data_IF_407282329097
#
_entry.id   IF_407282329097
#
_cell.length_a   1.000
_cell.length_b   1.000
_cell.length_c   1.000
_cell.angle_alpha   90.00
_cell.angle_beta   90.00
_cell.angle_gamma   90.00
#
_symmetry.space_group_name_H-M   'P 1'
#
loop_
_entity.id
_entity.type
_entity.pdbx_description
1 polymer ?
#
# COMPACT_ATOMS: atom_id res chain seq x y z
N UNK A 1 16.25 -62.51 29.97
CA UNK A 1 15.34 -61.61 29.78
C UNK A 1 16.26 -60.23 29.74
N UNK A 2 17.37 -60.02 30.65
CA UNK A 2 18.14 -58.51 29.78
C UNK A 2 18.57 -58.86 28.35
N UNK A 3 19.44 -59.82 28.13
CA UNK A 3 19.53 -60.34 26.52
C UNK A 3 18.35 -60.31 25.46
N UNK A 4 17.31 -60.32 26.20
CA UNK A 4 15.45 -59.84 25.28
C UNK A 4 15.68 -58.24 25.17
N UNK A 5 15.68 -57.73 26.36
CA UNK A 5 15.56 -56.64 26.31
C UNK A 5 16.38 -55.19 25.04
N UNK A 6 17.96 -56.08 25.61
CA UNK A 6 18.77 -55.62 24.90
C UNK A 6 18.67 -55.98 22.90
N UNK A 7 18.79 -56.97 23.09
CA UNK A 7 17.71 -57.42 21.45
C UNK A 7 16.62 -56.53 20.99
N UNK A 8 15.96 -56.28 21.76
CA UNK A 8 14.47 -55.76 21.05
C UNK A 8 15.00 -54.10 21.21
N UNK A 9 15.19 -53.23 22.21
CA UNK A 9 16.36 -52.23 22.21
C UNK A 9 17.32 -51.82 20.53
N UNK A 10 18.24 -53.11 20.35
CA UNK A 10 19.18 -53.08 19.27
C UNK A 10 18.25 -53.06 18.04
N UNK A 11 17.17 -54.15 17.99
CA UNK A 11 16.16 -53.83 16.97
C UNK A 11 15.38 -53.00 16.69
N UNK A 12 14.88 -52.48 17.34
CA UNK A 12 14.54 -50.81 17.53
C UNK A 12 14.93 -49.51 17.07
N UNK A 13 16.73 -49.67 17.31
CA UNK A 13 17.37 -48.70 16.54
C UNK A 13 17.40 -48.73 15.70
N UNK A 14 17.71 -50.41 15.10
CA UNK A 14 18.13 -50.39 13.72
C UNK A 14 16.64 -50.05 12.34
N UNK A 15 15.49 -50.60 12.86
CA UNK A 15 14.11 -50.09 12.38
C UNK A 15 14.27 -48.22 12.40
N UNK A 16 14.68 -47.50 13.75
CA UNK A 16 14.63 -45.82 13.51
C UNK A 16 15.65 -45.55 12.39
N UNK A 17 16.57 -46.68 12.05
CA UNK A 17 17.75 -45.91 11.12
C UNK A 17 17.03 -46.09 9.41
N UNK A 18 16.32 -47.42 9.82
CA UNK A 18 15.45 -47.83 8.07
C UNK A 18 14.19 -46.63 8.25
N UNK A 19 13.68 -46.30 9.62
CA UNK A 19 12.47 -45.30 8.56
C UNK A 19 13.29 -44.08 8.55
N UNK A 20 14.30 -43.49 8.88
CA UNK A 20 15.12 -42.51 8.52
C UNK A 20 15.15 -42.53 6.85
N UNK A 21 15.39 -43.63 6.44
CA UNK A 21 16.18 -44.03 5.00
C UNK A 21 14.88 -44.12 4.38
N UNK A 22 13.78 -44.97 4.66
CA UNK A 22 12.69 -45.06 4.06
C UNK A 22 11.29 -43.85 3.79
N UNK A 23 11.83 -42.89 4.99
CA UNK A 23 11.22 -41.69 4.79
C UNK A 23 11.34 -40.93 4.10
N UNK A 24 12.47 -40.66 3.55
CA UNK A 24 13.00 -40.14 2.44
C UNK A 24 12.61 -40.64 1.02
N UNK A 25 12.31 -41.98 0.72
CA UNK A 25 11.92 -42.39 -0.89
C UNK A 25 10.74 -43.03 -0.55
N UNK A 26 9.81 -42.87 -0.17
CA UNK A 26 8.55 -43.34 0.32
C UNK A 26 7.92 -42.41 0.72
N UNK A 27 6.48 -41.95 0.01
CA UNK A 27 5.02 -41.84 1.42
C UNK A 27 4.61 -42.77 2.46
N UNK A 28 4.27 -42.02 3.70
CA UNK A 28 3.58 -42.34 4.67
C UNK A 28 2.65 -43.33 4.19
N UNK A 29 1.90 -43.73 2.87
CA UNK A 29 0.95 -44.37 2.60
C UNK A 29 1.37 -45.68 1.88
N UNK A 30 2.50 -45.89 1.69
CA UNK A 30 3.42 -46.86 0.86
C UNK A 30 3.16 -48.03 1.86
N UNK A 31 2.80 -49.34 1.09
CA UNK A 31 2.97 -50.32 2.14
C UNK A 31 4.31 -50.71 3.05
N UNK A 32 5.54 -50.45 2.04
CA UNK A 32 6.71 -50.49 2.67
C UNK A 32 6.90 -49.99 4.24
N UNK A 33 5.98 -48.70 4.10
CA UNK A 33 6.33 -47.93 5.85
C UNK A 33 5.11 -48.09 6.10
N UNK A 34 4.02 -48.39 5.84
CA UNK A 34 3.38 -49.76 6.86
C UNK A 34 3.79 -50.67 7.43
N UNK A 35 4.46 -51.09 6.72
CA UNK A 35 4.98 -52.94 6.98
C UNK A 35 6.02 -52.48 8.19
N UNK A 36 6.85 -51.37 8.17
CA UNK A 36 7.93 -51.09 9.12
C UNK A 36 7.32 -50.38 10.73
N UNK A 37 6.39 -49.70 10.15
CA UNK A 37 5.57 -49.00 11.13
C UNK A 37 4.50 -50.03 11.91
N UNK A 38 4.38 -51.28 11.30
CA UNK A 38 3.91 -52.44 12.40
C UNK A 38 4.54 -52.85 12.78
N UNK A 39 5.63 -53.37 12.36
CA UNK A 39 6.98 -54.48 13.11
C UNK A 39 7.39 -53.16 14.30
N UNK A 40 7.50 -51.94 13.95
CA UNK A 40 8.16 -51.13 14.91
C UNK A 40 7.42 -51.26 16.34
N UNK A 41 5.79 -51.04 16.32
CA UNK A 41 4.77 -51.11 16.91
C UNK A 41 5.17 -52.13 17.99
N UNK A 42 4.94 -53.82 17.35
CA UNK A 42 5.22 -54.58 18.20
C UNK A 42 6.38 -54.83 19.01
N UNK A 43 7.52 -54.52 18.12
CA UNK A 43 8.90 -54.54 19.18
C UNK A 43 8.40 -53.48 20.08
N UNK A 44 7.70 -52.40 19.79
CA UNK A 44 7.43 -51.45 21.34
C UNK A 44 6.29 -51.99 22.26
N UNK A 45 5.55 -52.76 21.73
CA UNK A 45 4.56 -53.46 22.77
C UNK A 45 5.26 -54.14 23.26
N UNK A 46 6.46 -55.45 23.06
CA UNK A 46 7.34 -56.13 23.31
C UNK A 46 8.15 -55.71 24.29
N UNK A 47 8.76 -54.44 24.40
CA UNK A 47 9.88 -54.16 25.36
C UNK A 47 9.13 -53.26 26.49
N UNK A 48 7.67 -52.94 26.05
CA UNK A 48 6.49 -52.14 27.15
C UNK A 48 6.11 -53.70 27.98
N UNK A 49 6.50 -54.69 27.70
CA UNK A 49 5.86 -55.83 28.39
C UNK A 49 7.17 -56.30 29.50
N UNK A 50 7.97 -56.64 28.42
CA UNK A 50 9.61 -56.47 29.69
C UNK A 50 9.82 -55.79 30.24
N UNK A 51 9.24 -54.51 30.10
CA UNK A 51 9.60 -53.65 31.02
C UNK A 51 9.00 -53.45 32.62
N UNK A 52 7.25 -53.95 31.76
CA UNK A 52 6.77 -54.06 33.44
C UNK A 52 7.11 -55.09 34.38
N UNK A 53 7.51 -56.18 32.98
CA UNK A 53 7.87 -57.47 34.02
C UNK A 53 9.62 -57.30 35.19
N UNK A 54 10.17 -56.14 34.41
CA UNK A 54 11.19 -55.69 35.35
C UNK A 54 11.01 -55.28 36.62
N UNK A 55 10.11 -54.03 36.71
CA UNK A 55 9.20 -53.65 37.59
C UNK A 55 8.64 -54.31 38.44
N UNK A 56 8.56 -55.07 38.21
CA UNK A 56 7.37 -55.87 39.20
C UNK A 56 8.52 -56.57 40.05
N UNK A 57 9.57 -56.37 39.71
CA UNK A 57 11.18 -57.66 40.64
C UNK A 57 10.92 -56.90 41.89
N UNK A 58 11.61 -57.09 42.96
CA UNK A 58 12.51 -56.32 44.35
C UNK A 58 13.43 -55.27 43.86
N UNK A 59 13.41 -54.18 43.95
CA UNK A 59 14.31 -53.05 43.95
C UNK A 59 15.42 -53.28 43.88
N UNK A 60 16.10 -54.26 44.70
CA UNK A 60 17.59 -55.03 44.72
C UNK A 60 17.85 -55.69 42.96
N UNK A 61 16.89 -56.23 42.64
CA UNK A 61 16.98 -57.35 41.62
C UNK A 61 17.29 -56.53 40.16
N UNK A 62 16.21 -55.44 40.47
CA UNK A 62 16.08 -53.85 39.74
C UNK A 62 17.53 -53.35 39.11
N UNK A 63 18.11 -53.05 40.00
CA UNK A 63 19.46 -52.26 40.18
C UNK A 63 20.25 -53.20 39.91
N UNK A 64 20.34 -54.26 40.01
CA UNK A 64 21.24 -55.37 39.18
C UNK A 64 21.59 -54.96 38.24
N UNK A 65 19.89 -55.46 37.44
CA UNK A 65 19.14 -55.77 36.16
C UNK A 65 19.97 -54.60 35.49
N UNK A 66 19.91 -52.99 36.17
CA UNK A 66 20.19 -52.13 35.25
C UNK A 66 21.60 -51.56 35.38
N UNK A 67 22.01 -51.92 36.28
CA UNK A 67 23.95 -51.59 36.25
C UNK A 67 24.20 -52.93 35.47
N UNK A 68 23.89 -54.28 35.42
CA UNK A 68 24.25 -55.27 34.28
C UNK A 68 23.96 -54.77 32.76
N UNK A 69 22.81 -54.43 32.44
CA UNK A 69 22.43 -53.99 31.35
C UNK A 69 23.40 -52.45 31.14
N UNK A 70 23.59 -51.81 31.86
CA UNK A 70 24.41 -50.61 31.51
C UNK A 70 26.14 -51.07 31.41
N UNK A 71 26.65 -52.18 32.17
CA UNK A 71 27.89 -52.61 31.69
C UNK A 71 27.74 -53.34 30.09
N UNK A 72 26.64 -54.46 29.88
CA UNK A 72 26.49 -55.14 28.66
C UNK A 72 26.92 -53.80 27.86
N UNK A 73 25.90 -53.16 27.53
CA UNK A 73 25.71 -51.90 26.42
C UNK A 73 27.29 -51.27 26.51
N UNK A 74 27.37 -50.90 27.47
CA UNK A 74 29.16 -50.45 27.15
C UNK A 74 30.24 -50.69 26.86
N UNK A 75 29.98 -52.11 27.50
CA UNK A 75 30.92 -53.02 26.52
C UNK A 75 30.64 -53.24 25.02
N UNK A 76 29.28 -53.91 24.75
CA UNK A 76 28.91 -54.19 23.18
C UNK A 76 29.64 -52.41 22.41
N UNK A 77 29.07 -51.37 23.14
CA UNK A 77 29.34 -49.73 22.11
C UNK A 77 31.15 -49.74 22.34
N UNK A 78 31.95 -50.26 23.26
CA UNK A 78 33.53 -50.51 23.20
C UNK A 78 34.08 -51.49 22.49
N UNK A 79 33.50 -52.19 22.35
CA UNK A 79 33.83 -53.26 21.53
C UNK A 79 34.04 -52.90 19.80
N UNK A 80 32.82 -52.50 19.78
CA UNK A 80 32.69 -51.75 17.75
C UNK A 80 33.35 -50.40 18.30
N UNK A 81 33.30 -49.33 18.89
CA UNK A 81 34.17 -48.81 18.54
C UNK A 81 35.54 -48.85 18.55
N UNK A 82 36.20 -50.37 18.90
CA UNK A 82 37.59 -50.91 18.84
C UNK A 82 37.69 -51.11 17.94
N UNK A 83 36.51 -51.90 16.85
CA UNK A 83 36.61 -53.00 15.64
C UNK A 83 36.69 -52.03 14.83
N UNK A 84 35.95 -50.53 15.15
CA UNK A 84 35.94 -49.33 14.22
C UNK A 84 37.07 -48.83 13.78
N UNK A 85 37.64 -48.39 15.19
CA UNK A 85 39.75 -47.96 15.14
C UNK A 85 40.41 -48.75 14.75
N UNK A 86 40.21 -50.31 14.59
CA UNK A 86 40.82 -51.29 13.75
C UNK A 86 41.15 -51.43 12.63
N UNK A 87 39.63 -51.28 11.89
CA UNK A 87 38.95 -50.88 10.46
C UNK A 87 39.59 -49.43 10.23
N UNK A 88 39.54 -48.44 10.55
CA UNK A 88 40.23 -47.07 10.60
C UNK A 88 41.85 -47.01 10.26
N UNK A 89 42.66 -48.45 11.39
CA UNK A 89 43.97 -48.48 11.27
C UNK A 89 44.61 -49.14 10.16
N UNK A 90 43.98 -49.79 9.69
CA UNK A 90 43.77 -50.84 8.75
C UNK A 90 43.52 -49.76 7.57
N UNK A 91 42.94 -49.29 7.25
CA UNK A 91 42.23 -48.42 6.38
C UNK A 91 43.42 -47.41 6.14
N UNK A 92 43.73 -46.53 7.27
CA UNK A 92 45.27 -45.43 7.38
C UNK A 92 46.45 -46.26 6.63
N UNK A 93 46.44 -47.76 7.16
CA UNK A 93 47.68 -48.14 7.10
C UNK A 93 48.26 -48.61 5.29
N UNK A 94 46.72 -49.09 5.08
CA UNK A 94 46.88 -49.94 3.42
C UNK A 94 46.57 -48.38 2.40
N UNK A 95 46.16 -47.32 3.22
CA UNK A 95 46.04 -45.85 2.14
C UNK A 95 47.91 -45.53 2.45
N UNK A 96 49.06 -46.13 2.11
CA UNK A 96 49.89 -45.83 1.38
C UNK A 96 49.81 -46.05 -0.11
N UNK A 97 49.38 -44.79 -0.49
CA UNK A 97 49.44 -44.31 -1.82
C UNK A 97 50.92 -44.82 -2.38
N UNK A 98 50.94 -45.21 -3.46
CA UNK A 98 51.65 -45.40 -4.39
C UNK A 98 52.18 -44.04 -5.42
N UNK A 99 51.92 -42.96 -4.30
CA UNK A 99 52.25 -41.53 -4.83
C UNK A 99 53.67 -41.13 -4.24
N UNK A 100 54.55 -41.12 -4.86
CA UNK A 100 55.89 -40.57 -4.59
C UNK A 100 55.45 -38.69 -4.86
N UNK A 101 56.19 -38.56 -3.72
CA UNK A 101 56.26 -36.65 -3.96
C UNK A 101 57.43 -36.63 -4.62
N UNK A 102 57.78 -36.38 -6.07
CA UNK A 102 58.76 -36.15 -6.55
C UNK A 102 59.08 -34.74 -6.52
N UNK A 103 58.41 -34.17 -6.48
CA UNK A 103 58.91 -31.99 -6.32
C UNK A 103 57.62 -31.66 -5.38
N UNK A 104 57.47 -30.52 -4.77
CA UNK A 104 56.96 -30.10 -3.54
C UNK A 104 56.21 -28.67 -4.51
N UNK A 105 55.12 -29.06 -4.53
CA UNK A 105 54.12 -27.49 -5.48
C UNK A 105 54.40 -26.33 -5.03
N UNK A 106 55.42 -25.57 -5.55
CA UNK A 106 55.97 -24.27 -5.44
C UNK A 106 54.63 -23.30 -5.61
N UNK A 107 53.68 -22.55 -4.58
CA UNK A 107 52.99 -22.33 -4.82
C UNK A 107 53.38 -20.29 -5.29
N UNK A 108 53.50 -19.76 -6.67
CA UNK A 108 53.70 -18.60 -7.32
C UNK A 108 53.54 -17.80 -6.04
N UNK A 109 54.04 -16.80 -5.52
CA UNK A 109 53.80 -15.66 -4.59
C UNK A 109 52.92 -14.86 -4.92
N UNK A 110 52.74 -14.40 -6.09
CA UNK A 110 51.87 -13.83 -6.97
C UNK A 110 50.27 -14.67 -7.31
N UNK A 111 49.10 -13.71 -6.71
CA UNK A 111 47.97 -14.59 -7.18
C UNK A 111 47.60 -14.89 -8.36
N UNK A 112 47.54 -15.74 -9.20
CA UNK A 112 47.53 -15.38 -10.60
C UNK A 112 46.08 -15.45 -11.12
N UNK A 113 44.81 -15.68 -9.64
CA UNK A 113 43.62 -15.69 -10.00
C UNK A 113 42.88 -15.23 -8.53
N UNK A 114 41.59 -15.16 -8.46
CA UNK A 114 41.50 -13.88 -9.58
C UNK A 114 41.47 -12.42 -9.85
N UNK A 115 41.82 -12.29 -11.14
CA UNK A 115 42.29 -10.92 -11.80
C UNK A 115 41.54 -9.54 -11.16
N UNK A 116 41.88 -9.29 -9.73
CA UNK A 116 41.42 -7.92 -9.18
C UNK A 116 41.17 -7.00 -9.89
N UNK A 117 41.72 -6.54 -10.35
CA UNK A 117 40.82 -5.53 -11.86
C UNK A 117 40.21 -5.59 -12.63
N UNK A 118 40.63 -7.06 -13.32
CA UNK A 118 38.92 -7.29 -14.12
C UNK A 118 37.87 -7.82 -13.12
N UNK A 119 37.72 -8.39 -12.30
CA UNK A 119 36.49 -8.79 -11.29
C UNK A 119 36.28 -6.44 -11.06
N UNK A 120 37.21 -6.12 -10.63
CA UNK A 120 36.14 -4.63 -10.38
C UNK A 120 35.77 -4.12 -11.80
N UNK A 121 36.19 -4.51 -12.54
CA UNK A 121 36.11 -3.80 -14.37
C UNK A 121 34.16 -4.17 -14.16
N UNK A 122 34.35 -5.70 -14.06
CA UNK A 122 33.23 -6.26 -14.30
C UNK A 122 31.96 -6.05 -13.59
N UNK A 123 32.14 -5.88 -12.29
CA UNK A 123 31.21 -5.58 -11.35
C UNK A 123 30.78 -4.22 -11.30
N UNK A 124 32.09 -3.27 -11.92
CA UNK A 124 31.18 -1.94 -12.38
C UNK A 124 30.51 -1.87 -13.64
N UNK A 125 30.72 -2.79 -14.17
CA UNK A 125 29.92 -2.65 -15.83
C UNK A 125 28.67 -3.67 -15.32
N UNK A 126 28.48 -4.65 -14.48
CA UNK A 126 27.44 -4.96 -14.33
C UNK A 126 26.48 -4.08 -13.88
N UNK A 127 26.91 -3.48 -12.58
CA UNK A 127 26.64 -2.46 -11.40
C UNK A 127 25.97 -1.63 -12.47
N UNK A 128 26.68 -1.00 -13.19
CA UNK A 128 25.98 -0.23 -13.95
C UNK A 128 25.15 -0.01 -14.83
N UNK A 129 24.67 -1.57 -15.27
CA UNK A 129 23.70 -1.97 -16.50
C UNK A 129 22.34 -2.28 -15.61
N UNK A 130 23.26 -3.19 -14.06
CA UNK A 130 21.31 -3.05 -13.32
C UNK A 130 20.74 -2.04 -13.03
N UNK A 131 21.72 -0.52 -12.41
CA UNK A 131 21.54 0.65 -12.45
C UNK A 131 20.63 1.24 -13.42
N UNK A 132 20.93 1.18 -14.91
CA UNK A 132 20.14 1.58 -16.18
C UNK A 132 18.79 1.10 -15.82
N UNK A 133 19.13 -0.50 -16.58
CA UNK A 133 17.43 -1.41 -16.22
C UNK A 133 16.78 -0.92 -14.97
N UNK A 134 17.05 -0.82 -14.12
CA UNK A 134 16.40 -0.25 -12.33
C UNK A 134 15.37 1.30 -12.95
N UNK A 135 16.48 2.07 -13.35
CA UNK A 135 15.84 3.65 -13.76
C UNK A 135 14.94 3.36 -15.03
N UNK A 136 15.20 2.16 -16.08
CA UNK A 136 14.39 2.26 -17.23
C UNK A 136 12.78 1.16 -16.88
N UNK A 137 13.40 0.26 -15.89
CA UNK A 137 11.97 -0.07 -15.11
C UNK A 137 10.89 0.79 -14.49
N UNK A 138 11.74 1.42 -13.71
CA UNK A 138 11.20 2.60 -13.01
C UNK A 138 10.36 3.81 -13.96
N UNK A 139 10.83 4.24 -15.19
CA UNK A 139 10.29 5.21 -16.07
C UNK A 139 9.47 4.26 -17.01
N UNK A 140 9.30 3.20 -16.88
CA UNK A 140 8.18 1.94 -17.73
C UNK A 140 7.20 1.87 -16.72
N UNK A 141 7.17 1.73 -15.53
CA UNK A 141 5.85 1.70 -14.51
C UNK A 141 5.54 3.16 -14.59
N UNK A 142 5.99 4.24 -14.76
CA UNK A 142 5.20 5.07 -14.03
C UNK A 142 4.10 5.37 -15.21
N UNK A 143 3.23 5.27 -15.16
CA UNK A 143 1.95 5.75 -16.21
C UNK A 143 1.48 6.19 -16.03
N UNK A 144 1.73 7.40 -14.78
CA UNK A 144 0.98 8.62 -13.82
C UNK A 144 0.84 10.19 -15.87
N UNK A 145 -0.71 10.76 -15.29
CA UNK A 145 -1.09 11.73 -16.28
C UNK A 145 0.19 12.64 -16.03
N UNK A 146 1.39 13.20 -16.85
CA UNK A 146 2.04 14.07 -16.97
C UNK A 146 1.65 15.31 -17.44
N UNK A 147 0.90 15.53 -18.66
CA UNK A 147 0.89 17.01 -19.08
C UNK A 147 -1.32 16.89 -19.42
N UNK A 148 -1.86 18.15 -19.65
CA UNK A 148 -3.07 18.38 -19.77
C UNK A 148 -3.08 17.65 -21.34
N UNK A 149 -2.66 17.66 -22.07
CA UNK A 149 -2.37 17.41 -23.42
C UNK A 149 -3.18 15.85 -23.46
N UNK A 150 -2.51 14.61 -22.65
CA UNK A 150 -2.84 13.45 -22.58
C UNK A 150 -3.93 13.36 -22.44
N UNK A 151 -5.06 14.05 -21.44
CA UNK A 151 -5.90 14.59 -21.46
C UNK A 151 -7.09 14.09 -22.53
N UNK A 152 -6.76 15.76 -23.35
CA UNK A 152 -7.19 16.47 -24.40
C UNK A 152 -6.91 15.24 -25.50
N UNK A 153 -6.56 14.71 -25.73
CA UNK A 153 -5.71 13.66 -26.41
C UNK A 153 -7.58 12.40 -26.59
N UNK A 154 -7.57 12.39 -25.55
CA UNK A 154 -8.87 11.39 -25.43
C UNK A 154 -10.21 12.29 -25.42
N UNK A 155 -10.48 13.34 -25.49
CA UNK A 155 -11.37 14.27 -24.99
C UNK A 155 -11.83 14.44 -24.46
N UNK A 156 -11.03 14.56 -23.18
CA UNK A 156 -11.71 15.12 -21.98
C UNK A 156 -10.95 16.31 -21.94
N UNK A 157 -11.90 17.78 -21.73
CA UNK A 157 -11.31 18.65 -21.49
C UNK A 157 -10.91 18.97 -20.23
N UNK A 158 -9.31 19.98 -20.14
CA UNK A 158 -8.76 20.32 -18.89
C UNK A 158 -9.59 21.94 -18.75
N UNK A 159 -9.64 22.02 -17.22
CA UNK A 159 -10.53 23.63 -17.26
C UNK A 159 -9.41 24.10 -16.59
N UNK A 160 -8.78 23.38 -15.69
CA UNK A 160 -7.30 24.21 -15.33
C UNK A 160 -6.35 23.45 -14.81
N UNK A 161 -4.89 23.64 -14.73
CA UNK A 161 -3.78 23.27 -14.46
C UNK A 161 -2.92 23.66 -12.92
N UNK A 162 -3.39 23.16 -11.51
CA UNK A 162 -3.17 23.64 -10.56
C UNK A 162 -1.99 23.25 -9.87
N UNK A 163 -1.08 24.33 -10.15
CA UNK A 163 0.48 23.46 -9.60
C UNK A 163 0.56 23.31 -8.27
N UNK A 164 1.53 22.61 -7.85
CA UNK A 164 2.20 22.45 -6.06
C UNK A 164 2.52 23.80 -5.51
N UNK A 165 1.48 24.11 -5.03
CA UNK A 165 1.53 25.20 -3.81
C UNK A 165 3.47 25.38 -3.08
N UNK A 166 4.15 26.93 -3.58
CA UNK A 166 5.50 26.96 -3.43
C UNK A 166 5.21 26.28 -1.78
N UNK A 167 4.45 26.87 -0.78
CA UNK A 167 4.71 26.65 0.77
C UNK A 167 4.56 25.48 1.26
N UNK A 168 4.01 24.17 0.64
CA UNK A 168 4.56 22.95 0.54
C UNK A 168 5.44 22.74 -0.04
N UNK A 169 6.31 22.95 -0.50
CA UNK A 169 7.39 21.99 -1.25
C UNK A 169 8.77 22.71 -0.39
N UNK A 170 8.85 23.89 0.32
CA UNK A 170 9.38 24.71 1.34
C UNK A 170 9.48 23.73 2.36
N UNK A 171 8.01 23.45 2.88
CA UNK A 171 8.07 23.08 4.08
C UNK A 171 8.19 21.50 3.67
N UNK A 172 7.84 20.58 2.69
CA UNK A 172 8.39 19.32 1.86
C UNK A 172 10.37 19.27 2.13
N UNK A 173 11.18 20.01 1.83
CA UNK A 173 12.32 20.12 1.55
C UNK A 173 12.90 19.78 3.05
N UNK A 174 12.06 20.68 4.14
CA UNK A 174 13.02 21.05 5.26
C UNK A 174 12.76 19.89 6.03
N UNK A 175 11.69 19.52 6.37
CA UNK A 175 10.97 18.04 6.50
C UNK A 175 11.92 16.87 6.54
N UNK A 176 12.34 16.73 5.57
CA UNK A 176 13.21 15.75 5.15
C UNK A 176 14.15 15.52 6.00
N UNK A 177 15.25 16.39 6.63
CA UNK A 177 16.16 16.45 7.74
C UNK A 177 15.24 16.33 9.05
N UNK A 178 14.34 16.09 9.14
CA UNK A 178 13.60 15.75 10.92
C UNK A 178 12.91 14.80 10.58
N UNK A 179 13.25 13.53 10.86
CA UNK A 179 11.86 12.62 11.37
C UNK A 179 10.68 12.42 11.21
N UNK A 180 10.39 10.97 10.61
CA UNK A 180 9.47 10.37 11.44
C UNK A 180 8.08 11.13 12.30
N UNK A 181 7.37 11.65 12.22
CA UNK A 181 6.24 11.91 12.67
C UNK A 181 5.82 13.52 13.03
N UNK A 182 4.90 13.93 11.91
CA UNK A 182 4.11 14.89 11.47
C UNK A 182 3.35 14.55 10.49
N UNK A 183 2.09 14.01 10.70
CA UNK A 183 0.63 14.10 10.27
C UNK A 183 0.64 15.73 10.57
N UNK A 184 0.64 16.85 9.68
CA UNK A 184 0.86 17.69 9.78
C UNK A 184 -0.43 18.39 8.61
N UNK A 185 -1.93 18.45 9.45
CA UNK A 185 -2.90 19.22 9.18
C UNK A 185 -2.46 20.16 7.99
N UNK A 186 -2.66 19.72 6.83
CA UNK A 186 -2.93 20.87 5.55
C UNK A 186 -4.19 21.56 6.10
N UNK A 187 -3.88 22.76 7.15
CA UNK A 187 -4.79 23.12 7.66
C UNK A 187 -4.91 24.59 7.07
N UNK A 188 -5.11 24.51 5.74
CA UNK A 188 -4.44 26.11 5.39
C UNK A 188 -5.65 26.46 4.00
N UNK A 189 -6.55 27.26 4.11
CA UNK A 189 -6.93 28.28 3.00
C UNK A 189 -5.88 28.85 2.44
N UNK A 190 -4.94 28.25 1.09
CA UNK A 190 -4.32 28.70 0.65
C UNK A 190 -4.37 30.25 0.11
N UNK A 191 -6.04 30.55 -0.27
CA UNK A 191 -6.51 31.66 -1.02
C UNK A 191 -6.81 32.43 -0.04
N UNK A 192 -6.09 32.37 1.42
CA UNK A 192 -5.94 33.52 2.47
C UNK A 192 -4.32 33.60 2.90
N UNK A 193 -3.95 32.53 3.25
CA UNK A 193 -2.61 32.38 3.26
C UNK A 193 -1.35 33.50 2.72
N UNK A 194 -1.84 32.56 1.45
CA UNK A 194 -0.57 33.35 -0.10
C UNK A 194 -1.98 33.36 -0.95
N UNK A 195 -2.34 34.44 -1.34
CA UNK A 195 -3.39 34.82 -2.58
C UNK A 195 -2.85 35.26 -3.66
N UNK A 196 -1.60 35.11 -3.75
CA UNK A 196 0.13 35.22 -4.65
C UNK A 196 0.15 34.05 -5.43
N UNK A 197 0.13 32.98 -4.86
CA UNK A 197 0.52 31.74 -5.32
C UNK A 197 0.04 31.00 -6.86
N UNK A 198 0.77 30.38 -7.34
CA UNK A 198 0.14 29.83 -8.85
C UNK A 198 -0.74 29.34 -8.92
N UNK A 199 -1.23 28.41 -7.59
CA UNK A 199 -2.01 27.49 -7.19
C UNK A 199 -3.73 28.15 -7.22
N UNK A 200 -3.52 29.29 -6.86
CA UNK A 200 -4.39 30.10 -6.50
C UNK A 200 -5.01 30.84 -7.66
N UNK A 201 -3.81 31.31 -8.06
CA UNK A 201 -4.32 32.13 -9.66
C UNK A 201 -4.75 31.24 -10.32
N UNK A 202 -4.12 29.64 -10.49
CA UNK A 202 -4.70 28.80 -11.66
C UNK A 202 -6.51 28.41 -10.81
N UNK A 203 -6.37 28.98 -9.50
CA UNK A 203 -7.55 27.89 -9.92
C UNK A 203 -8.58 29.57 -9.56
N UNK A 204 -8.68 30.66 -9.71
CA UNK A 204 -9.51 31.90 -9.85
C UNK A 204 -9.05 31.69 -11.39
N UNK A 205 -8.57 31.32 -12.54
CA UNK A 205 -8.43 30.96 -13.73
C UNK A 205 -9.49 29.67 -13.80
N UNK A 206 -9.92 28.83 -13.27
CA UNK A 206 -10.52 27.92 -13.00
C UNK A 206 -12.19 28.57 -12.71
N UNK A 207 -12.09 29.14 -11.93
CA UNK A 207 -13.43 30.41 -11.56
C UNK A 207 -13.99 30.83 -12.73
N UNK A 208 -13.19 31.24 -13.44
CA UNK A 208 -13.23 31.87 -15.11
C UNK A 208 -14.57 30.57 -15.83
N UNK A 209 -13.75 29.94 -16.10
CA UNK A 209 -13.71 28.53 -17.29
C UNK A 209 -15.28 28.45 -16.28
N UNK A 210 -15.18 28.01 -15.37
CA UNK A 210 -16.34 27.37 -14.52
C UNK A 210 -18.29 28.39 -15.01
N UNK A 211 -17.12 29.86 -14.97
CA UNK A 211 -18.22 30.36 -15.15
C UNK A 211 -19.03 30.42 -16.29
N UNK A 212 -18.78 30.30 -17.50
CA UNK A 212 -18.81 29.93 -18.78
C UNK A 212 -19.86 28.58 -18.45
N UNK A 213 -18.81 27.05 -18.11
CA UNK A 213 -19.61 26.25 -18.10
C UNK A 213 -20.88 25.99 -17.62
N UNK A 214 -21.01 26.90 -16.32
CA UNK A 214 -22.18 26.32 -15.57
C UNK A 214 -23.51 27.64 -16.35
N UNK A 215 -23.42 28.52 -16.87
CA UNK A 215 -24.07 29.31 -17.89
C UNK A 215 -25.12 28.46 -18.21
N UNK A 216 -24.89 27.33 -19.05
CA UNK A 216 -25.47 26.53 -19.99
C UNK A 216 -25.81 24.98 -18.93
N UNK A 217 -25.92 24.93 -17.81
CA UNK A 217 -25.86 24.03 -16.43
C UNK A 217 -27.87 24.10 -16.09
N UNK A 218 -28.22 22.59 -15.65
CA UNK A 218 -29.57 22.91 -14.93
C UNK A 218 -29.78 23.66 -14.04
N UNK A 219 -28.89 23.60 -13.22
CA UNK A 219 -28.88 24.19 -11.82
C UNK A 219 -27.43 24.58 -11.38
N UNK A 220 -27.23 25.60 -10.25
CA UNK A 220 -26.06 26.29 -9.77
C UNK A 220 -25.12 25.15 -8.93
N UNK A 221 -25.32 23.68 -9.08
CA UNK A 221 -24.80 23.01 -8.09
C UNK A 221 -23.63 22.98 -9.18
N UNK A 222 -22.01 22.53 -8.27
CA UNK A 222 -21.19 22.33 -9.00
C UNK A 222 -20.92 20.64 -7.81
N UNK A 223 -20.67 19.68 -8.38
CA UNK A 223 -19.85 18.63 -7.94
C UNK A 223 -18.12 18.52 -8.24
N UNK A 224 -17.19 18.15 -7.07
CA UNK A 224 -16.04 18.03 -7.61
C UNK A 224 -16.01 16.73 -6.73
N UNK A 225 -15.46 15.85 -7.80
CA UNK A 225 -15.25 14.57 -7.40
C UNK A 225 -13.82 14.05 -7.86
N UNK A 226 -12.64 13.13 -7.72
CA UNK A 226 -11.81 12.73 -8.67
C UNK A 226 -11.77 10.83 -8.73
N UNK A 227 -10.93 10.47 -9.36
CA UNK A 227 -10.79 9.22 -9.45
C UNK A 227 -9.99 8.56 -7.98
N UNK A 228 -9.57 8.90 -8.09
CA UNK A 228 -8.67 8.11 -6.37
C UNK A 228 -8.21 9.05 -5.06
N UNK A 229 -8.31 8.25 -4.36
CA UNK A 229 -8.07 9.39 -2.67
C UNK A 229 -6.94 9.96 -2.86
N UNK A 230 -6.92 10.82 -2.48
CA UNK A 230 -5.68 11.97 -2.35
C UNK A 230 -5.47 12.46 -3.50
N UNK A 231 -6.77 13.15 -4.83
CA UNK A 231 -6.23 14.19 -5.99
C UNK A 231 -5.75 14.92 -5.45
N UNK A 232 -6.48 15.79 -4.43
CA UNK A 232 -6.59 16.94 -3.78
C UNK A 232 -8.30 17.90 -4.53
N UNK A 233 -9.11 16.76 -3.93
CA UNK A 233 -10.91 17.25 -4.11
C UNK A 233 -10.85 18.72 -3.16
N UNK A 234 -10.67 17.89 -1.87
CA UNK A 234 -11.20 19.12 -1.15
C UNK A 234 -10.27 20.59 -0.93
N UNK A 235 -8.83 20.31 -1.64
CA UNK A 235 -8.16 21.29 -1.68
C UNK A 235 -8.55 21.93 -2.84
N UNK A 236 -9.22 21.81 -3.82
CA UNK A 236 -9.52 22.56 -5.15
C UNK A 236 -10.62 23.21 -4.55
N UNK A 237 -11.69 22.40 -4.57
CA UNK A 237 -13.25 22.41 -4.24
C UNK A 237 -13.43 23.76 -2.72
N UNK A 238 -12.44 23.46 -1.49
CA UNK A 238 -12.47 24.38 -0.28
C UNK A 238 -11.64 25.71 -0.98
N UNK A 239 -10.86 25.59 -2.09
CA UNK A 239 -10.10 27.26 -2.33
C UNK A 239 -11.00 27.62 -3.40
N UNK A 240 -11.80 27.12 -4.23
CA UNK A 240 -12.29 27.80 -5.53
C UNK A 240 -13.65 28.15 -4.49
N UNK A 241 -13.84 27.35 -3.29
CA UNK A 241 -15.44 27.94 -2.73
C UNK A 241 -15.39 29.82 -2.01
N UNK A 242 -14.09 29.95 -1.40
CA UNK A 242 -13.12 30.96 -1.11
C UNK A 242 -12.85 31.87 -2.11
N UNK A 243 -12.37 31.62 -3.41
CA UNK A 243 -12.32 32.54 -4.33
C UNK A 243 -13.47 32.91 -5.20
N UNK A 244 -14.58 32.19 -4.96
CA UNK A 244 -16.04 32.86 -5.76
C UNK A 244 -16.30 33.28 -4.47
N UNK A 245 -16.51 33.23 -3.00
CA UNK A 245 -17.20 34.02 -1.75
C UNK A 245 -16.62 35.61 -1.79
N UNK A 246 -14.78 35.74 -2.44
CA UNK A 246 -14.35 36.96 -2.33
C UNK A 246 -15.17 37.91 -3.59
N UNK A 247 -15.76 37.31 -4.38
CA UNK A 247 -16.32 38.06 -5.30
C UNK A 247 -17.89 38.50 -5.06
N UNK A 248 -18.76 38.59 -3.72
CA UNK A 248 -19.70 38.83 -3.19
C UNK A 248 -20.81 38.03 -3.23
N UNK A 249 -20.28 36.40 -3.71
CA UNK A 249 -21.69 35.46 -4.18
C UNK A 249 -22.06 35.16 -3.07
N UNK A 250 -22.72 34.61 -2.89
CA UNK A 250 -23.29 33.45 -1.96
C UNK A 250 -22.98 32.14 -2.44
N UNK A 251 -22.54 31.41 -1.65
CA UNK A 251 -21.40 30.75 -1.47
C UNK A 251 -22.25 29.11 -0.21
N UNK A 252 -22.18 28.21 -0.74
CA UNK A 252 -22.42 26.81 0.34
C UNK A 252 -21.49 25.99 -0.41
N UNK A 253 -20.71 25.81 0.66
CA UNK A 253 -19.86 24.38 0.66
C UNK A 253 -20.37 23.09 1.26
N UNK A 254 -20.67 22.03 0.46
CA UNK A 254 -21.31 20.66 1.24
C UNK A 254 -20.46 19.40 1.25
N UNK A 255 -19.36 19.36 2.71
CA UNK A 255 -19.00 17.86 2.68
C UNK A 255 -20.16 16.77 2.86
N UNK A 256 -19.75 16.19 1.22
CA UNK A 256 -20.58 15.15 1.03
C UNK A 256 -19.73 13.63 1.36
N UNK A 257 -18.60 13.52 1.24
CA UNK A 257 -17.85 12.20 1.74
C UNK A 257 -18.41 11.91 3.54
N UNK A 258 -19.12 11.05 3.62
CA UNK A 258 -19.41 10.78 4.73
C UNK A 258 -18.64 9.33 5.15
N UNK A 259 -18.24 9.59 4.58
CA UNK A 259 -17.18 8.18 4.55
C UNK A 259 -15.55 8.71 5.86
N UNK A 260 -15.16 9.25 4.76
CA UNK A 260 -13.69 10.43 4.96
C UNK A 260 -13.60 11.70 5.45
N UNK A 261 -14.88 12.15 5.01
CA UNK A 261 -14.16 13.83 4.96
C UNK A 261 -14.20 14.62 5.94
N UNK A 262 -13.47 15.13 5.81
CA UNK A 262 -12.43 16.53 7.11
C UNK A 262 -12.46 17.36 7.11
N UNK A 263 -13.51 18.31 6.44
CA UNK A 263 -13.29 19.43 6.13
C UNK A 263 -14.02 20.06 6.82
N UNK A 264 -14.50 19.69 8.42
CA UNK A 264 -14.60 19.91 9.35
C UNK A 264 -13.94 20.62 10.03
N UNK A 265 -12.64 19.65 10.19
CA UNK A 265 -10.83 19.76 10.99
C UNK A 265 -9.98 21.18 9.64
N UNK A 266 -10.42 20.95 8.33
CA UNK A 266 -9.96 21.92 7.98
C UNK A 266 -10.42 23.51 8.02
N UNK A 267 -11.90 23.64 8.35
CA UNK A 267 -12.43 24.60 9.10
C UNK A 267 -12.40 25.01 10.32
N UNK A 268 -11.91 24.35 11.15
CA UNK A 268 -11.75 24.26 12.27
C UNK A 268 -13.91 24.25 12.80
N UNK A 269 -14.51 23.88 12.57
CA UNK A 269 -16.02 23.75 12.98
C UNK A 269 -16.01 22.28 13.63
N UNK A 270 -17.26 22.45 14.57
CA UNK A 270 -17.58 20.84 14.64
C UNK A 270 -18.01 20.28 13.95
N UNK A 271 -18.40 18.84 13.86
CA UNK A 271 -19.28 17.61 13.11
C UNK A 271 -20.56 17.65 13.32
N UNK A 272 -20.92 18.22 14.50
CA UNK A 272 -22.28 17.55 14.88
C UNK A 272 -23.05 18.84 13.97
N UNK A 273 -24.54 18.35 13.70
CA UNK A 273 -25.32 19.10 12.70
C UNK A 273 -25.14 18.84 11.19
N UNK A 274 -24.36 18.02 11.02
CA UNK A 274 -24.22 18.10 9.32
C UNK A 274 -24.92 17.05 8.40
N UNK A 275 -24.34 16.83 7.48
CA UNK A 275 -25.24 16.50 6.67
C UNK A 275 -26.14 14.87 6.15
N UNK A 276 -25.72 14.34 7.60
CA UNK A 276 -26.16 12.87 7.36
C UNK A 276 -27.17 13.05 8.57
N UNK A 277 -27.60 14.33 10.02
CA UNK A 277 -28.17 14.29 10.56
C UNK A 277 -29.92 15.17 9.82
N UNK A 278 -29.51 16.20 8.72
CA UNK A 278 -30.24 16.71 8.00
C UNK A 278 -31.00 15.38 6.92
N UNK A 279 -30.12 14.46 5.95
CA UNK A 279 -30.95 13.29 5.27
C UNK A 279 -31.66 12.62 6.32
N UNK A 280 -31.54 12.52 7.44
CA UNK A 280 -32.08 11.14 8.27
C UNK A 280 -33.19 12.01 9.14
N UNK A 281 -33.31 13.59 9.11
CA UNK A 281 -34.39 13.93 8.84
C UNK A 281 -34.65 14.17 10.63
N UNK A 282 -33.54 14.36 11.34
CA UNK A 282 -33.37 15.22 12.80
C UNK A 282 -33.15 16.44 12.61
N UNK A 283 -32.92 17.18 12.09
CA UNK A 283 -32.64 18.90 11.57
C UNK A 283 -33.42 19.19 10.27
N UNK A 284 -33.32 20.52 10.47
CA UNK A 284 -33.63 21.38 9.12
C UNK A 284 -32.68 21.64 8.79
N UNK A 285 -32.66 21.95 7.21
CA UNK A 285 -31.20 22.05 6.26
C UNK A 285 -30.64 23.74 6.96
N UNK A 286 -31.37 24.87 7.47
CA UNK A 286 -30.93 25.84 7.75
C UNK A 286 -29.98 26.00 9.38
N UNK A 287 -30.34 24.62 10.32
CA UNK A 287 -29.65 24.11 11.26
C UNK A 287 -27.94 23.31 11.25
N UNK A 288 -27.69 23.12 9.59
CA UNK A 288 -26.86 22.44 9.64
C UNK A 288 -25.93 23.45 9.02
N UNK A 289 -26.44 24.50 8.62
CA UNK A 289 -25.59 25.59 8.23
C UNK A 289 -24.39 26.11 9.30
N UNK A 290 -23.07 25.67 8.63
CA UNK A 290 -22.21 27.02 9.50
C UNK A 290 -21.73 27.85 8.64
N UNK A 291 -21.58 29.20 9.65
CA UNK A 291 -20.73 30.16 8.55
C UNK A 291 -18.86 30.41 8.62
N UNK A 292 -18.18 30.15 7.32
CA UNK A 292 -17.03 30.69 7.19
C UNK A 292 -16.48 31.54 7.45
N UNK A 293 -16.09 32.58 8.96
CA UNK A 293 -15.95 33.70 8.52
C UNK A 293 -14.86 34.24 7.84
N UNK A 294 -13.80 33.05 8.06
CA UNK A 294 -12.29 33.92 7.25
C UNK A 294 -12.56 33.78 5.85
N UNK A 295 -13.38 33.17 5.33
CA UNK A 295 -13.61 33.04 4.16
C UNK A 295 -15.32 33.62 3.09
N UNK A 296 -15.91 34.39 4.12
CA UNK A 296 -16.91 34.65 3.59
C UNK A 296 -18.02 33.54 2.66
N UNK A 297 -17.78 32.08 3.30
CA UNK A 297 -19.01 30.77 2.81
C UNK A 297 -19.51 30.50 3.92
N UNK A 298 -20.69 29.87 3.39
CA UNK A 298 -21.48 28.77 4.00
C UNK A 298 -21.10 27.52 4.57
N UNK A 299 -21.22 26.42 4.89
CA UNK A 299 -20.80 25.51 5.30
C UNK A 299 -21.59 24.37 5.94
N UNK A 300 -21.83 23.27 5.37
CA UNK A 300 -22.69 22.04 5.84
C UNK A 300 -21.14 20.91 5.85
N UNK A 301 -21.34 20.39 7.35
CA UNK A 301 -20.36 19.38 7.45
C UNK A 301 -20.84 18.13 7.42
N UNK A 302 -20.24 17.07 7.10
CA UNK A 302 -20.84 15.29 6.51
C UNK A 302 -21.60 14.86 7.34
N UNK A 303 -21.41 15.77 8.91
CA UNK A 303 -21.78 14.95 10.21
C UNK A 303 -21.44 13.90 10.68
N UNK A 304 -22.53 13.05 11.45
CA UNK A 304 -21.84 11.63 12.09
C UNK A 304 -21.51 10.63 10.43
N UNK A 305 -20.64 9.48 10.87
CA UNK A 305 -20.50 8.73 9.93
C UNK A 305 -21.97 7.54 9.93
N UNK A 306 -22.76 7.84 8.94
CA UNK A 306 -23.60 6.46 8.96
C UNK A 306 -23.16 5.13 8.94
N UNK A 307 -24.17 4.21 8.89
CA UNK A 307 -24.11 2.80 8.61
C UNK A 307 -23.92 2.71 7.06
N UNK A 308 -24.98 3.33 6.71
CA UNK A 308 -24.88 3.41 5.16
C UNK A 308 -25.66 4.39 4.45
N UNK A 309 -24.09 4.79 3.78
CA UNK A 309 -23.94 6.27 3.54
C UNK A 309 -24.32 6.53 1.92
N UNK A 310 -24.12 5.21 1.05
CA UNK A 310 -25.07 5.51 0.10
C UNK A 310 -26.44 5.26 -0.31
N UNK A 311 -27.16 4.92 0.90
CA UNK A 311 -28.59 4.60 1.21
C UNK A 311 -29.07 6.34 1.49
N UNK A 312 -28.42 6.96 2.41
CA UNK A 312 -28.83 7.98 2.85
C UNK A 312 -28.65 8.97 1.70
N UNK A 313 -27.90 9.11 1.16
CA UNK A 313 -27.69 10.10 -0.13
C UNK A 313 -28.73 9.91 -1.15
N UNK A 314 -29.50 8.02 -1.50
CA UNK A 314 -30.76 8.10 -2.22
C UNK A 314 -31.85 8.48 -1.33
N UNK A 315 -31.86 8.82 -0.39
CA UNK A 315 -33.05 9.13 0.29
C UNK A 315 -33.44 10.77 -0.22
N UNK A 316 -34.94 11.13 -0.54
CA UNK A 316 -35.13 11.94 -0.97
C UNK A 316 -35.25 13.14 -0.51
N UNK A 317 -34.47 13.77 0.45
CA UNK A 317 -34.14 14.28 1.51
C UNK A 317 -32.72 15.01 0.71
N UNK A 318 -32.03 14.22 0.53
CA UNK A 318 -30.86 15.11 -0.27
C UNK A 318 -31.29 15.97 -1.83
N UNK A 319 -31.95 15.54 -2.25
CA UNK A 319 -32.72 16.02 -3.86
C UNK A 319 -33.68 17.82 -3.20
N UNK A 320 -34.49 17.64 -1.94
CA UNK A 320 -35.47 18.43 -1.14
C UNK A 320 -34.05 19.54 -0.67
N UNK A 321 -33.00 18.81 -0.07
CA UNK A 321 -31.63 19.88 0.39
C UNK A 321 -31.07 21.02 -0.54
N UNK A 322 -30.69 19.68 -1.89
CA UNK A 322 -30.34 20.20 -2.98
C UNK A 322 -31.18 21.95 -3.91
N UNK A 323 -32.24 21.31 -3.72
CA UNK A 323 -33.10 22.53 -4.18
C UNK A 323 -33.07 23.51 -3.74
N UNK A 324 -33.32 23.14 -2.27
CA UNK A 324 -33.22 24.50 -0.96
C UNK A 324 -31.73 25.15 -1.78
N UNK A 325 -30.49 24.57 -1.33
CA UNK A 325 -30.09 25.25 -1.39
C UNK A 325 -29.40 25.92 -3.11
N UNK A 326 -29.74 25.35 -4.14
CA UNK A 326 -30.00 25.81 -5.21
C UNK A 326 -30.99 27.51 -5.10
N UNK A 327 -31.98 27.56 -4.28
CA UNK A 327 -32.45 28.89 -4.19
C UNK A 327 -32.07 29.84 -3.60
N UNK A 328 -31.18 29.46 -2.87
CA UNK A 328 -31.13 30.57 -1.50
C UNK A 328 -29.30 30.69 -1.76
N UNK A 329 -28.74 30.34 -2.81
CA UNK A 329 -27.41 30.52 -2.99
C UNK A 329 -26.56 30.49 -4.52
N UNK A 330 -25.93 31.81 -5.05
CA UNK A 330 -25.75 31.71 -5.71
C UNK A 330 -24.99 30.71 -6.57
N UNK A 331 -24.13 29.86 -5.76
CA UNK A 331 -23.58 28.54 -6.27
C UNK A 331 -23.32 27.66 -4.97
N UNK A 332 -23.32 26.29 -4.95
CA UNK A 332 -23.22 25.80 -4.42
C UNK A 332 -22.10 24.27 -5.10
N UNK A 333 -21.11 24.21 -3.67
CA UNK A 333 -20.35 23.35 -4.16
C UNK A 333 -20.51 21.62 -3.23
N UNK A 334 -20.46 20.99 -4.01
CA UNK A 334 -20.23 19.73 -3.78
C UNK A 334 -18.68 18.77 -3.26
N UNK A 335 -18.09 18.77 -1.92
CA UNK A 335 -17.36 17.56 -1.88
C UNK A 335 -17.44 16.27 -1.95
N UNK A 336 -16.88 15.16 -3.29
CA UNK A 336 -17.33 13.82 -2.67
C UNK A 336 -16.19 12.69 -2.95
N UNK A 337 -16.51 11.97 -2.36
CA UNK A 337 -15.45 11.01 -2.82
C UNK A 337 -15.27 10.32 -3.81
N UNK A 338 -13.92 10.02 -3.86
CA UNK A 338 -13.70 9.60 -5.34
C UNK A 338 -14.33 8.38 -5.95
N UNK A 339 -14.70 8.64 -7.06
CA UNK A 339 -15.94 7.15 -7.72
C UNK A 339 -15.35 6.19 -8.27
N UNK A 340 -13.92 5.88 -8.11
CA UNK A 340 -13.05 4.76 -8.42
C UNK A 340 -13.54 3.40 -6.85
N UNK A 341 -13.55 4.64 -5.96
CA UNK A 341 -13.54 3.61 -4.21
C UNK A 341 -14.90 3.92 -4.36
N UNK A 342 -15.74 4.06 -4.78
CA UNK A 342 -17.62 4.11 -3.74
C UNK A 342 -18.61 4.95 -5.08
N UNK A 343 -19.85 4.87 -4.83
CA UNK A 343 -20.73 5.03 -5.74
C UNK A 343 -21.66 6.06 -5.33
N UNK A 344 -21.07 6.79 -4.39
CA UNK A 344 -21.68 8.05 -3.83
C UNK A 344 -21.85 9.36 -4.45
N UNK A 345 -20.30 9.16 -4.94
CA UNK A 345 -20.53 10.63 -6.37
C UNK A 345 -21.73 10.68 -7.58
N UNK A 346 -21.79 9.33 -7.85
CA UNK A 346 -22.43 8.69 -9.22
C UNK A 346 -24.35 9.12 -8.32
N UNK A 347 -24.30 9.00 -7.00
CA UNK A 347 -25.72 9.02 -6.66
C UNK A 347 -25.92 10.60 -6.69
N UNK A 348 -25.02 11.39 -5.69
CA UNK A 348 -25.17 13.14 -5.92
C UNK A 348 -25.11 13.09 -7.59
N UNK A 349 -24.46 12.97 -8.19
CA UNK A 349 -24.45 13.40 -9.51
C UNK A 349 -25.45 13.88 -10.12
N UNK A 350 -26.39 12.76 -10.28
CA UNK A 350 -27.67 13.12 -10.87
C UNK A 350 -28.25 14.16 -10.88
N UNK A 351 -28.25 14.92 -9.39
CA UNK A 351 -28.72 15.94 -8.91
C UNK A 351 -28.33 17.58 -9.38
N UNK A 352 -26.87 17.48 -9.67
CA UNK A 352 -25.88 18.39 -10.21
C UNK A 352 -25.90 18.58 -11.50
N UNK A 353 -26.04 20.11 -11.49
CA UNK A 353 -26.00 21.23 -12.86
C UNK A 353 -24.43 20.62 -13.91
N UNK A 354 -23.61 20.63 -12.68
CA UNK A 354 -22.21 20.67 -13.18
C UNK A 354 -20.95 19.57 -12.59
N UNK A 355 -20.28 18.94 -13.22
CA UNK A 355 -19.40 17.61 -12.57
C UNK A 355 -18.07 17.56 -13.17
N UNK A 356 -16.98 18.35 -12.16
CA UNK A 356 -15.71 18.34 -12.64
C UNK A 356 -14.97 17.05 -11.89
N UNK A 357 -13.67 16.34 -12.37
CA UNK A 357 -13.22 15.64 -12.57
C UNK A 357 -11.65 15.66 -11.51
N UNK A 358 -11.04 16.16 -10.41
CA UNK A 358 -9.92 16.35 -10.28
C UNK A 358 -9.37 15.19 -10.46
N UNK A 359 -7.85 15.08 -10.89
CA UNK A 359 -7.03 14.37 -11.71
C UNK A 359 -5.34 14.82 -10.83
N UNK A 360 -4.56 13.70 -10.22
CA UNK A 360 -3.62 13.90 -9.46
C UNK A 360 -2.77 13.75 -10.57
N UNK A 361 -1.67 14.73 -10.90
CA UNK A 361 -0.58 14.86 -11.79
C UNK A 361 0.66 13.48 -11.37
N UNK A 362 0.84 12.67 -12.27
CA UNK A 362 1.93 11.75 -11.73
C UNK A 362 1.48 10.50 -11.00
N UNK A 363 0.38 10.70 -10.35
CA UNK A 363 -0.51 9.75 -10.14
C UNK A 363 -1.80 8.91 -10.62
N UNK A 364 -2.02 9.43 -11.24
CA UNK A 364 -3.81 8.93 -11.86
C UNK A 364 -3.00 8.60 -13.33
N UNK A 365 -3.17 7.54 -13.86
CA UNK A 365 -3.51 7.14 -14.83
C UNK A 365 -4.63 7.57 -15.77
N UNK A 366 -4.23 7.59 -17.49
CA UNK A 366 -5.32 7.63 -17.95
C UNK A 366 -6.21 7.01 -18.15
N UNK A 367 -6.03 5.47 -18.28
CA UNK A 367 -7.18 4.39 -17.96
C UNK A 367 -7.75 4.41 -16.79
N UNK A 368 -7.71 4.87 -15.65
CA UNK A 368 -8.29 5.45 -14.34
C UNK A 368 -9.28 6.64 -14.80
N UNK A 369 -8.86 7.56 -15.44
CA UNK A 369 -9.97 8.70 -15.64
C UNK A 369 -10.52 8.33 -16.71
N UNK A 370 -10.55 7.80 -17.75
CA UNK A 370 -11.10 6.35 -18.81
C UNK A 370 -12.79 6.33 -17.67
N UNK A 371 -12.01 4.86 -16.86
CA UNK A 371 -13.11 4.21 -16.36
C UNK A 371 -13.76 4.96 -15.66
N UNK A 372 -13.43 6.33 -14.68
CA UNK A 372 -14.13 7.54 -13.71
C UNK A 372 -15.15 7.80 -14.87
N UNK A 373 -14.83 8.52 -15.81
CA UNK A 373 -15.80 8.78 -17.36
C UNK A 373 -16.85 8.04 -16.79
N UNK A 374 -16.21 6.65 -17.25
CA UNK A 374 -17.42 5.90 -18.14
C UNK A 374 -18.55 5.59 -16.51
N UNK A 375 -17.85 5.56 -15.58
CA UNK A 375 -18.92 5.27 -14.64
C UNK A 375 -19.91 6.11 -14.38
N UNK A 376 -19.30 7.69 -14.62
CA UNK A 376 -20.54 8.59 -14.22
C UNK A 376 -21.47 8.36 -15.26
N UNK A 377 -21.13 8.31 -16.36
CA UNK A 377 -21.67 8.39 -18.07
C UNK A 377 -22.74 7.02 -17.47
N UNK A 378 -22.57 5.63 -17.24
CA UNK A 378 -23.64 4.61 -16.87
C UNK A 378 -24.21 5.27 -15.75
N UNK A 379 -23.77 5.70 -15.26
CA UNK A 379 -25.10 6.52 -13.78
C UNK A 379 -25.22 7.74 -14.45
N UNK A 380 -25.93 7.91 -15.73
CA UNK A 380 -26.62 9.21 -16.34
C UNK A 380 -25.91 10.49 -16.06
N UNK A 381 -24.53 10.54 -15.11
CA UNK A 381 -23.79 11.86 -15.29
C UNK A 381 -22.87 12.15 -16.08
N UNK A 382 -22.98 13.45 -16.61
CA UNK A 382 -22.08 13.53 -17.53
C UNK A 382 -20.68 14.70 -17.03
N UNK A 383 -19.19 14.44 -16.89
CA UNK A 383 -18.63 14.78 -16.29
C UNK A 383 -18.14 15.85 -17.61
N UNK A 384 -17.85 16.97 -17.19
CA UNK A 384 -17.67 18.15 -18.39
C UNK A 384 -16.63 17.92 -18.38
N UNK A 385 -15.18 18.41 -17.53
CA UNK A 385 -13.53 17.70 -17.78
C UNK A 385 -13.21 17.71 -16.48
N UNK A 386 -11.99 17.93 -16.79
CA UNK A 386 -10.78 17.90 -15.54
C UNK A 386 -10.52 18.66 -14.80
N UNK A 387 -9.66 18.68 -13.83
CA UNK A 387 -8.84 19.41 -13.35
C UNK A 387 -7.21 18.77 -13.01
N UNK A 388 -6.43 18.78 -13.77
CA UNK A 388 -5.61 18.35 -13.32
C UNK A 388 -4.52 19.16 -12.07
N UNK A 389 -4.12 18.58 -10.90
CA UNK A 389 -3.77 19.03 -9.80
C UNK A 389 -2.36 18.57 -9.29
N UNK A 390 -1.98 19.36 -8.57
CA UNK A 390 -0.46 19.20 -8.39
C UNK A 390 0.55 19.08 -9.33
N UNK A 391 0.79 19.99 -10.38
CA UNK A 391 1.34 19.94 -11.66
C UNK A 391 2.86 20.21 -10.81
N UNK A 392 3.81 19.69 -11.23
CA UNK A 392 5.60 19.96 -10.83
C UNK A 392 6.19 20.22 -12.20
N UNK A 393 6.63 21.84 -12.19
CA UNK A 393 8.02 21.79 -13.31
C UNK A 393 9.01 21.35 -13.65
N UNK A 394 8.65 20.27 -14.61
CA UNK A 394 9.80 19.28 -14.84
C UNK A 394 10.75 20.34 -15.89
N UNK A 395 11.80 20.09 -15.95
CA UNK A 395 13.11 21.01 -16.91
C UNK A 395 12.70 20.01 -17.90
N UNK A 396 11.79 18.84 -18.57
CA UNK A 396 11.81 18.17 -19.53
C UNK A 396 10.79 18.44 -20.11
N UNK A 397 9.51 19.59 -19.42
CA UNK A 397 8.82 19.66 -20.17
C UNK A 397 8.89 21.36 -20.79
N UNK A 398 10.15 21.78 -20.86
CA UNK A 398 10.41 22.95 -22.03
C UNK A 398 10.54 22.51 -23.13
N UNK A 399 10.54 21.12 -23.19
CA UNK A 399 10.66 20.99 -25.26
C UNK A 399 9.25 20.71 -25.70
N UNK A 400 8.55 20.78 -25.02
CA UNK A 400 6.86 20.42 -25.17
C UNK A 400 6.46 22.07 -25.94
N UNK A 401 5.83 22.05 -26.61
CA UNK A 401 5.15 23.04 -26.84
C UNK A 401 3.58 22.81 -26.33
N UNK A 402 3.64 23.22 -24.96
CA UNK A 402 2.75 22.91 -23.87
C UNK A 402 2.37 25.10 -23.29
N UNK A 403 1.73 25.26 -22.89
CA UNK A 403 0.34 26.34 -22.53
C UNK A 403 2.00 27.16 -21.61
N UNK A 404 3.17 28.09 -22.15
CA UNK A 404 3.68 29.00 -21.13
C UNK A 404 2.41 29.60 -20.46
N UNK A 405 1.94 29.39 -19.51
CA UNK A 405 1.51 30.59 -18.15
C UNK A 405 2.85 31.74 -18.48
N UNK A 406 1.98 32.82 -19.09
CA UNK A 406 2.66 34.01 -19.02
C UNK A 406 2.82 34.35 -17.55
N UNK A 407 3.33 34.21 -17.07
CA UNK A 407 3.65 34.66 -15.46
C UNK A 407 3.97 36.20 -15.87
N UNK A 408 2.89 37.08 -15.70
CA UNK A 408 3.23 38.46 -14.90
C UNK A 408 3.80 38.48 -14.09
N UNK A 409 5.46 38.46 -13.59
CA UNK A 409 5.64 39.05 -12.72
C UNK A 409 5.49 40.41 -12.60
N UNK A 410 4.72 40.88 -11.60
CA UNK A 410 4.49 41.80 -11.19
C UNK A 410 5.86 42.26 -10.00
N UNK A 411 7.26 42.55 -10.97
CA UNK A 411 7.82 43.49 -10.00
C UNK A 411 7.49 44.03 -9.08
N UNK A 412 7.73 44.52 -7.69
CA UNK A 412 7.85 45.50 -6.77
C UNK A 412 8.92 46.24 -7.22
N UNK A 413 8.87 47.40 -7.80
CA UNK A 413 9.17 48.63 -8.47
C UNK A 413 9.04 49.44 -6.75
N UNK A 414 10.34 49.40 -6.40
CA UNK A 414 10.48 50.31 -5.12
C UNK A 414 11.29 51.80 -6.24
#
# INVERSE_FOLDING_TARGET
MLDQIVNVDNQLNELTFRESEISQLYTKEHPTYKALMEKRKTLQDEKSKLNQRVTAMPKTQQEILRLSRDVNSGQAVYMQLLNRQQELNIAKSSAIGNVRIIDNAVSQPKPVKPKKILVLAVGFVLGLMVSLSLVFLRIFLRRGIESPEQLEEIGINVYASIPVAENSVKKASQIKRFTQKAEKEYTTFLSIENPADLAIESIRGLRTSLHFAMMEARNNILMISGASPNAGKTFVSSNLAAIIAQTGKKVLFIDTDMRKGYTHKLFNKNNENGLSDVLSGKIAFEKAIKQIDTCGFDYISRGSVPPNPAELLMHRRLNELLIWANSQYDIVILDTPPILAVTDAAIIGQYVGTTLLVVRFEQNTVKEIEVSFKRFEQSGVTVKGCILNGVIKKASSYYGYGYNHYGYNYGEDK
#
